data_IF_256995249010
#
_entry.id   IF_256995249010
#
_cell.length_a   1.000
_cell.length_b   1.000
_cell.length_c   1.000
_cell.angle_alpha   90.00
_cell.angle_beta   90.00
_cell.angle_gamma   90.00
#
_symmetry.space_group_name_H-M   'P 1'
#
loop_
_entity.id
_entity.type
_entity.pdbx_description
1 polymer ?
#
# COMPACT_ATOMS: atom_id res chain seq x y z
N UNK A 1 18.66 42.39 -17.35
CA UNK A 1 19.26 41.93 -17.26
C UNK A 1 19.04 40.50 -16.29
N UNK A 2 19.08 39.41 -17.12
CA UNK A 2 19.86 38.21 -16.36
C UNK A 2 19.36 37.94 -14.91
N UNK A 3 19.29 37.01 -14.37
CA UNK A 3 18.65 35.17 -14.92
C UNK A 3 17.36 34.89 -13.95
N UNK A 4 16.69 34.00 -15.49
CA UNK A 4 16.45 32.75 -15.51
C UNK A 4 16.94 31.88 -14.08
N UNK A 5 15.58 31.00 -13.37
CA UNK A 5 15.45 30.23 -12.68
C UNK A 5 14.35 29.63 -12.69
N UNK A 6 13.20 29.47 -13.59
CA UNK A 6 11.39 28.96 -13.72
C UNK A 6 12.47 27.21 -13.25
N UNK A 7 12.98 27.07 -11.78
CA UNK A 7 12.67 25.61 -11.54
C UNK A 7 11.84 24.90 -12.41
N UNK A 8 12.42 24.35 -13.59
CA UNK A 8 10.79 23.80 -14.70
C UNK A 8 12.15 22.12 -13.88
N UNK A 9 11.68 21.92 -12.83
CA UNK A 9 12.18 20.04 -12.28
C UNK A 9 10.65 19.42 -12.08
N UNK A 10 9.51 19.53 -12.94
CA UNK A 10 8.34 18.65 -13.01
C UNK A 10 8.91 17.83 -14.48
N UNK A 11 9.57 17.09 -14.39
CA UNK A 11 9.74 16.28 -15.67
C UNK A 11 10.27 14.46 -15.20
N UNK A 12 10.63 14.56 -14.10
CA UNK A 12 11.00 12.97 -13.50
C UNK A 12 10.29 11.87 -12.70
N UNK A 13 8.91 12.35 -12.31
CA UNK A 13 8.39 11.37 -12.08
C UNK A 13 7.51 10.43 -12.93
N UNK A 14 7.60 10.86 -14.14
CA UNK A 14 6.36 9.81 -15.27
C UNK A 14 7.52 8.34 -15.90
N UNK A 15 8.63 8.00 -14.90
CA UNK A 15 9.49 7.33 -15.16
C UNK A 15 8.94 5.58 -13.82
N UNK A 16 8.68 6.73 -12.32
CA UNK A 16 8.31 5.52 -11.67
C UNK A 16 6.67 4.82 -11.81
N UNK A 17 5.84 5.02 -12.50
CA UNK A 17 4.48 4.56 -12.83
C UNK A 17 5.13 3.28 -13.07
N UNK A 18 5.97 2.55 -13.59
CA UNK A 18 6.14 1.10 -13.65
C UNK A 18 7.15 0.51 -13.22
N UNK A 19 7.62 1.21 -11.92
CA UNK A 19 8.18 0.56 -10.65
C UNK A 19 7.25 0.84 -9.73
N UNK A 20 6.28 1.42 -9.59
CA UNK A 20 5.41 1.62 -8.66
C UNK A 20 4.01 0.05 -8.68
N UNK A 21 3.30 0.06 -10.25
CA UNK A 21 2.89 -0.78 -10.85
C UNK A 21 3.33 -2.32 -10.20
N UNK A 22 4.69 -2.84 -10.39
CA UNK A 22 5.69 -3.70 -9.92
C UNK A 22 4.81 -4.20 -8.38
N UNK A 23 5.09 -3.02 -7.67
CA UNK A 23 5.13 -2.92 -6.05
C UNK A 23 3.89 -3.05 -5.93
N UNK A 24 2.65 -2.45 -6.61
CA UNK A 24 1.20 -3.10 -6.28
C UNK A 24 0.77 -4.21 -6.59
N UNK A 25 1.21 -4.88 -7.66
CA UNK A 25 1.16 -6.30 -8.31
C UNK A 25 1.94 -7.53 -7.24
N UNK A 26 3.02 -6.97 -6.33
CA UNK A 26 3.38 -7.49 -5.72
C UNK A 26 2.46 -8.42 -4.07
N UNK A 27 2.35 -6.97 -3.68
CA UNK A 27 1.35 -6.78 -2.67
C UNK A 27 0.09 -7.69 -3.09
N UNK A 28 -0.92 -7.21 -4.13
CA UNK A 28 -1.35 -8.41 -4.49
C UNK A 28 -1.34 -9.74 -4.32
N UNK A 29 -0.64 -9.90 -5.26
CA UNK A 29 0.03 -11.71 -5.14
C UNK A 29 0.65 -12.39 -4.09
N UNK A 30 0.94 -11.66 -3.07
CA UNK A 30 1.02 -12.07 -1.71
C UNK A 30 0.19 -12.34 -0.72
N UNK A 31 -0.52 -11.12 -1.08
CA UNK A 31 -2.23 -11.44 -0.34
C UNK A 31 -2.93 -12.14 -0.56
N UNK A 32 -3.46 -12.58 -1.85
CA UNK A 32 -4.35 -13.25 -2.55
C UNK A 32 -3.41 -14.84 -1.89
N UNK A 33 -2.34 -14.81 -2.10
CA UNK A 33 -2.05 -16.25 -1.68
C UNK A 33 -1.97 -16.45 -0.42
N UNK A 34 -2.08 -15.38 0.38
CA UNK A 34 -2.13 -15.38 1.58
C UNK A 34 -3.91 -15.69 1.88
N UNK A 35 -5.02 -15.32 1.05
CA UNK A 35 -6.30 -15.45 1.92
C UNK A 35 -6.35 -16.84 0.84
N UNK A 36 -5.93 -17.26 0.08
CA UNK A 36 -5.92 -18.52 -0.53
C UNK A 36 -5.85 -19.31 0.11
N UNK A 37 -4.60 -19.30 1.38
CA UNK A 37 -4.23 -20.35 1.97
C UNK A 37 -5.69 -20.59 3.35
N UNK A 38 -6.00 -19.29 4.00
CA UNK A 38 -6.87 -19.04 4.92
C UNK A 38 -7.87 -19.68 4.02
N UNK A 39 -8.40 -19.60 3.19
CA UNK A 39 -9.77 -20.27 2.22
C UNK A 39 -9.75 -21.80 2.05
N UNK A 40 -8.68 -22.14 1.78
CA UNK A 40 -8.47 -23.30 1.87
C UNK A 40 -8.44 -24.39 3.47
N UNK A 41 -8.26 -23.49 4.23
CA UNK A 41 -8.11 -23.66 5.54
C UNK A 41 -9.84 -23.54 5.90
N UNK A 42 -10.73 -22.80 5.37
CA UNK A 42 -12.17 -22.61 5.58
C UNK A 42 -12.88 -23.92 5.30
N UNK A 43 -12.64 -23.81 4.14
CA UNK A 43 -13.23 -25.13 3.14
C UNK A 43 -12.84 -26.79 3.64
N UNK A 44 -11.56 -26.74 4.48
CA UNK A 44 -11.20 -28.01 5.20
C UNK A 44 -12.32 -28.25 6.54
N UNK A 45 -12.64 -26.73 6.93
CA UNK A 45 -13.45 -26.96 8.50
C UNK A 45 -15.16 -27.63 8.08
N UNK A 46 -15.64 -28.10 9.07
CA UNK A 46 -17.02 -28.30 8.58
C UNK A 46 -17.86 -27.04 8.76
N UNK A 47 -19.16 -27.07 7.86
CA UNK A 47 -20.22 -26.03 8.03
C UNK A 47 -20.26 -25.43 9.57
N UNK A 48 -20.66 -24.08 9.56
CA UNK A 48 -20.78 -23.23 10.62
C UNK A 48 -20.18 -22.11 11.02
N UNK A 49 -20.48 -21.70 12.24
CA UNK A 49 -19.77 -20.32 12.86
C UNK A 49 -18.17 -19.96 12.69
N UNK A 50 -17.41 -21.14 13.00
CA UNK A 50 -15.95 -21.17 12.80
C UNK A 50 -15.27 -21.13 11.27
N UNK A 51 -16.33 -21.88 10.35
CA UNK A 51 -15.78 -21.65 8.92
C UNK A 51 -16.19 -20.50 8.16
N UNK A 52 -17.68 -19.72 8.37
CA UNK A 52 -17.86 -17.98 8.29
C UNK A 52 -16.70 -17.38 8.91
N UNK A 53 -16.10 -17.36 10.29
CA UNK A 53 -15.02 -16.70 10.82
C UNK A 53 -13.98 -16.91 10.07
N UNK A 54 -13.30 -17.66 9.26
CA UNK A 54 -12.32 -18.26 8.60
C UNK A 54 -12.37 -17.72 7.35
N UNK A 55 -13.38 -17.63 6.41
CA UNK A 55 -13.87 -16.59 5.63
C UNK A 55 -13.81 -15.72 5.90
N UNK A 56 -14.60 -15.33 6.58
CA UNK A 56 -14.41 -13.54 6.41
C UNK A 56 -12.51 -12.71 6.82
N UNK A 57 -12.04 -13.84 7.58
CA UNK A 57 -11.14 -13.59 7.66
C UNK A 57 -10.00 -13.31 6.55
N UNK A 58 -10.30 -14.38 5.45
CA UNK A 58 -10.20 -14.44 4.00
C UNK A 58 -10.23 -13.33 3.07
N UNK A 59 -11.40 -13.04 3.48
CA UNK A 59 -12.02 -11.57 2.61
C UNK A 59 -10.88 -10.46 3.38
N UNK A 60 -11.25 -10.63 4.40
CA UNK A 60 -10.13 -9.25 5.24
C UNK A 60 -9.03 -8.89 4.55
N UNK A 61 -8.18 -9.92 4.45
CA UNK A 61 -6.89 -10.05 4.26
C UNK A 61 -6.70 -10.08 2.85
N UNK A 62 -7.73 -10.29 1.91
CA UNK A 62 -7.58 -9.68 0.38
C UNK A 62 -7.99 -8.48 0.12
N UNK A 63 -9.13 -7.78 1.08
CA UNK A 63 -9.37 -6.51 0.89
C UNK A 63 -8.54 -5.50 1.58
N UNK A 64 -7.63 -5.86 2.30
CA UNK A 64 -6.36 -5.42 2.93
C UNK A 64 -5.07 -5.21 1.93
N UNK A 65 -4.92 -6.55 1.68
CA UNK A 65 -4.07 -6.39 0.10
C UNK A 65 -4.38 -5.41 -1.23
N UNK A 66 -5.49 -5.46 -1.45
CA UNK A 66 -6.09 -4.64 -2.64
C UNK A 66 -6.18 -3.49 -2.39
N UNK A 67 -6.59 -2.88 -1.11
CA UNK A 67 -6.73 -1.41 -0.80
C UNK A 67 -4.99 -1.11 -0.30
N UNK A 68 -4.04 -1.40 -0.07
CA UNK A 68 -3.01 -1.47 -0.12
C UNK A 68 -1.99 -1.29 -1.26
N UNK A 69 -2.47 -2.09 -2.61
CA UNK A 69 -2.35 -2.02 -3.81
C UNK A 69 -2.44 -1.19 -4.55
N UNK A 70 -3.74 -0.72 -3.76
CA UNK A 70 -4.03 0.42 -4.45
C UNK A 70 -3.84 1.78 -4.30
N UNK A 71 -3.24 2.01 -3.03
CA UNK A 71 -2.52 3.00 -1.98
C UNK A 71 -1.16 3.15 -2.82
N UNK A 72 -0.77 1.93 -3.31
CA UNK A 72 0.98 2.04 -3.86
C UNK A 72 0.41 2.37 -5.44
N UNK A 73 -0.39 1.91 -5.84
CA UNK A 73 -0.47 2.58 -7.55
C UNK A 73 -0.67 4.25 -8.03
N UNK A 74 -2.08 4.06 -6.89
CA UNK A 74 -2.57 5.57 -6.87
C UNK A 74 -0.97 7.01 -6.57
N UNK A 75 -0.25 6.35 -5.89
CA UNK A 75 0.84 7.27 -5.25
C UNK A 75 0.53 7.60 -3.91
N UNK A 76 -0.27 7.09 -3.13
CA UNK A 76 -0.93 7.14 -2.50
C UNK A 76 0.04 6.34 -1.10
N UNK A 77 1.12 6.59 -0.48
CA UNK A 77 2.23 6.30 0.38
C UNK A 77 1.13 6.15 1.80
N UNK A 78 0.77 5.26 1.96
CA UNK A 78 -0.31 5.46 3.52
C UNK A 78 0.86 6.30 4.25
N UNK A 79 0.33 7.72 5.04
CA UNK A 79 1.01 9.17 5.78
C UNK A 79 1.96 7.45 6.81
N UNK A 80 3.54 7.86 6.33
CA UNK A 80 4.39 6.59 7.91
C UNK A 80 3.94 7.38 8.65
N UNK A 81 3.25 5.95 9.50
CA UNK A 81 2.98 6.59 10.97
C UNK A 81 4.21 7.44 11.67
N UNK A 82 3.65 8.59 12.25
CA UNK A 82 4.82 9.56 12.69
C UNK A 82 5.79 9.02 13.39
N UNK A 83 7.09 8.74 13.01
CA UNK A 83 8.45 8.41 14.06
C UNK A 83 9.36 10.03 13.70
N UNK A 84 9.10 10.57 12.51
CA UNK A 84 9.64 11.79 12.77
C UNK A 84 9.00 13.14 12.58
N UNK A 85 8.64 13.31 13.76
CA UNK A 85 8.63 14.50 13.91
C UNK A 85 10.37 15.48 14.42
N UNK A 86 10.88 16.22 13.33
CA UNK A 86 12.00 17.15 13.78
C UNK A 86 11.44 17.74 14.69
N UNK A 87 11.97 17.88 16.18
CA UNK A 87 12.06 19.13 17.12
C UNK A 87 12.72 20.57 16.30
N UNK A 88 11.33 21.37 16.65
CA UNK A 88 11.63 22.73 16.09
C UNK A 88 13.06 23.31 16.51
N UNK A 89 13.75 24.02 15.38
CA UNK A 89 14.83 24.17 16.04
C UNK A 89 14.88 25.75 15.33
N UNK A 90 15.66 27.03 15.64
CA UNK A 90 14.67 28.20 16.18
C UNK A 90 14.66 29.75 15.00
N UNK A 91 13.50 30.22 14.67
CA UNK A 91 13.78 31.19 14.57
C UNK A 91 14.72 32.60 14.95
N UNK A 92 15.54 33.05 14.33
CA UNK A 92 16.46 33.90 14.71
C UNK A 92 15.32 35.14 13.91
N UNK A 93 15.46 35.80 14.80
CA UNK A 93 15.37 37.41 13.85
C UNK A 93 15.89 38.35 14.32
#
# INVERSE_FOLDING_TARGET
>A
MRKMIIALSIASALTLGACQSKQADQVEDQTEAQSDAIDAQADAMPEGPAKDATEAKADAVENAGEAKADAIDKGVTPPPADTTTPAPEPQTK
#
